data_IF_239310742526
#
_entry.id   IF_239310742526
#
_cell.length_a   1.000
_cell.length_b   1.000
_cell.length_c   1.000
_cell.angle_alpha   90.00
_cell.angle_beta   90.00
_cell.angle_gamma   90.00
#
_symmetry.space_group_name_H-M   'P 1'
#
loop_
_entity.id
_entity.type
_entity.pdbx_description
1 polymer ?
#
# COMPACT_ATOMS: atom_id res chain seq x y z
N UNK A 1 4.65 24.30 -2.66
CA UNK A 1 3.49 24.13 -2.11
C UNK A 1 2.73 24.06 -3.56
N UNK A 2 2.51 24.66 -4.76
CA UNK A 2 1.53 24.49 -5.26
C UNK A 2 0.80 22.96 -5.35
N UNK A 3 1.61 21.92 -5.80
CA UNK A 3 0.97 20.97 -6.22
C UNK A 3 0.60 20.05 -4.78
N UNK A 4 1.07 20.86 -3.29
CA UNK A 4 0.17 20.39 -2.28
C UNK A 4 -1.63 20.98 -2.41
N UNK A 5 -1.65 22.26 -3.00
CA UNK A 5 -3.05 23.13 -3.08
C UNK A 5 -3.58 21.75 -4.29
N UNK A 6 -2.84 21.94 -5.33
CA UNK A 6 -4.23 21.33 -6.33
C UNK A 6 -4.42 19.66 -5.71
N UNK A 7 -3.40 19.18 -5.21
CA UNK A 7 -3.84 18.11 -4.62
C UNK A 7 -5.03 17.35 -3.72
N UNK A 8 -5.03 18.36 -2.82
CA UNK A 8 -6.03 18.79 -1.46
C UNK A 8 -7.14 19.73 -1.43
N UNK A 9 -7.02 20.30 -2.36
CA UNK A 9 -8.06 21.48 -2.53
C UNK A 9 -8.02 22.53 -1.85
N UNK A 10 -6.95 22.42 -0.67
CA UNK A 10 -6.25 23.20 0.25
C UNK A 10 -6.33 24.96 -0.18
N UNK A 11 -6.22 25.60 1.03
CA UNK A 11 -7.07 27.05 1.27
C UNK A 11 -5.09 27.76 1.52
N UNK A 12 -4.33 28.10 0.72
CA UNK A 12 -3.14 29.30 1.21
C UNK A 12 -3.75 30.07 2.20
N UNK A 13 -3.18 29.88 3.61
CA UNK A 13 -3.43 30.95 4.89
C UNK A 13 -2.17 31.86 4.37
N UNK A 14 -0.99 31.75 4.39
CA UNK A 14 0.20 32.33 4.61
C UNK A 14 1.00 31.58 4.35
N UNK A 15 2.27 32.62 3.35
CA UNK A 15 4.17 32.07 2.55
C UNK A 15 3.05 32.20 1.18
N UNK A 16 3.88 31.34 0.38
CA UNK A 16 3.88 31.55 -0.70
C UNK A 16 4.38 30.13 -1.58
N UNK A 17 3.33 29.99 -2.60
CA UNK A 17 2.70 29.42 -3.00
C UNK A 17 3.74 28.41 -4.10
N UNK A 18 4.90 29.09 -4.73
CA UNK A 18 6.14 28.38 -5.14
C UNK A 18 7.22 28.23 -4.58
N UNK A 19 7.17 28.29 -2.88
CA UNK A 19 7.97 28.05 -1.86
C UNK A 19 8.58 26.08 -2.18
N UNK A 20 9.22 25.47 -2.47
CA UNK A 20 9.45 24.09 -2.06
C UNK A 20 9.51 23.77 -0.87
N UNK A 21 9.42 22.22 -1.01
CA UNK A 21 9.47 21.42 0.32
C UNK A 21 10.53 20.19 -0.43
N UNK A 22 11.15 19.38 0.57
CA UNK A 22 11.93 17.94 0.29
C UNK A 22 11.48 16.78 1.12
N UNK A 23 10.40 16.73 1.75
CA UNK A 23 9.84 15.80 2.11
C UNK A 23 8.43 16.01 3.05
N UNK A 24 8.09 15.18 3.41
CA UNK A 24 6.88 15.37 4.17
C UNK A 24 6.90 14.37 5.38
N UNK A 25 6.55 14.91 6.53
CA UNK A 25 6.39 14.69 7.94
C UNK A 25 5.07 14.26 8.62
N UNK A 26 4.84 13.73 9.16
CA UNK A 26 3.44 13.37 10.31
C UNK A 26 4.13 13.30 11.68
N UNK A 27 5.71 13.21 12.22
CA UNK A 27 5.85 13.28 13.59
C UNK A 27 6.84 14.48 13.48
N UNK A 28 6.16 14.88 14.52
CA UNK A 28 7.08 16.66 14.69
C UNK A 28 8.56 16.15 15.25
N UNK A 29 8.92 15.50 15.77
CA UNK A 29 10.30 14.93 16.31
C UNK A 29 11.19 14.28 14.89
N UNK A 30 11.08 13.52 13.90
CA UNK A 30 11.13 13.81 12.54
C UNK A 30 11.33 14.05 11.87
N UNK A 31 11.12 15.89 12.30
CA UNK A 31 11.08 16.80 11.05
C UNK A 31 12.49 17.23 10.18
N UNK A 32 12.79 17.64 9.22
CA UNK A 32 14.18 17.84 8.77
C UNK A 32 13.73 19.27 7.97
N UNK A 33 14.61 19.89 8.17
CA UNK A 33 14.93 21.26 7.18
C UNK A 33 14.29 21.31 5.91
N UNK A 34 13.67 21.67 6.06
CA UNK A 34 13.24 21.79 4.23
C UNK A 34 11.79 20.93 4.41
N UNK A 35 11.15 20.02 5.49
CA UNK A 35 10.20 19.68 5.18
C UNK A 35 8.90 20.02 5.15
N UNK A 36 7.60 19.44 4.61
CA UNK A 36 6.57 19.85 5.24
C UNK A 36 5.73 18.84 6.53
N UNK A 37 5.04 19.61 6.89
CA UNK A 37 4.49 18.86 8.27
C UNK A 37 3.19 18.79 8.14
N UNK A 38 2.76 17.83 8.47
CA UNK A 38 1.22 17.29 8.23
C UNK A 38 0.71 16.85 9.71
N UNK A 39 -0.25 17.92 10.12
CA UNK A 39 -1.15 18.00 11.32
C UNK A 39 -1.76 17.14 11.89
N UNK A 40 -1.88 15.86 11.86
CA UNK A 40 -2.76 14.85 12.19
C UNK A 40 -3.55 14.78 13.35
N UNK A 41 -4.62 14.42 13.21
CA UNK A 41 -5.51 14.08 14.52
C UNK A 41 -5.83 12.79 14.60
N UNK A 42 -5.44 12.25 15.59
CA UNK A 42 -6.03 11.23 16.39
C UNK A 42 -6.65 10.75 17.32
N UNK A 43 -6.59 9.17 17.99
CA UNK A 43 -8.33 9.29 18.73
C UNK A 43 -7.27 9.93 19.94
N UNK A 44 -6.44 9.71 20.33
CA UNK A 44 -5.29 10.67 21.79
C UNK A 44 -4.40 11.83 21.77
N UNK A 45 -4.40 12.28 20.41
CA UNK A 45 -3.57 13.17 20.16
C UNK A 45 -4.13 13.79 18.98
N UNK A 46 -3.81 15.50 18.84
CA UNK A 46 -3.77 16.46 18.20
C UNK A 46 -2.34 17.37 17.40
N UNK A 47 -2.24 16.56 16.08
CA UNK A 47 -1.01 17.08 15.27
C UNK A 47 -0.50 18.72 15.44
N UNK A 48 -1.69 19.26 15.90
CA UNK A 48 -1.45 20.91 15.59
C UNK A 48 -0.93 21.76 16.86
N UNK A 49 -1.09 20.98 17.95
CA UNK A 49 -0.30 21.25 19.11
C UNK A 49 1.26 21.26 18.62
N UNK A 50 1.52 20.59 17.80
CA UNK A 50 3.23 20.12 17.46
C UNK A 50 3.61 21.01 16.22
N UNK A 51 2.83 22.07 16.01
CA UNK A 51 3.02 23.14 14.91
C UNK A 51 4.28 23.88 14.79
N UNK A 52 4.47 24.37 15.74
CA UNK A 52 5.41 24.94 16.66
C UNK A 52 6.93 24.25 17.08
N UNK A 53 6.40 23.20 17.56
CA UNK A 53 7.98 22.04 17.13
C UNK A 53 8.18 21.87 15.84
N UNK A 54 7.58 21.63 15.14
CA UNK A 54 8.16 21.14 13.76
C UNK A 54 8.03 23.01 12.84
N UNK A 55 7.75 23.84 13.39
CA UNK A 55 8.93 24.92 12.88
C UNK A 55 10.11 25.31 13.40
N UNK A 56 9.97 24.81 14.62
CA UNK A 56 11.53 25.06 15.18
C UNK A 56 12.58 23.92 14.66
N UNK A 57 11.87 22.88 14.43
CA UNK A 57 12.85 21.53 13.80
C UNK A 57 12.70 21.88 12.30
N UNK A 58 12.31 23.34 11.65
CA UNK A 58 12.75 23.27 10.09
C UNK A 58 11.80 23.50 8.92
N UNK A 59 10.44 22.85 9.73
CA UNK A 59 10.07 22.73 8.73
C UNK A 59 9.46 24.31 8.12
N UNK A 60 9.27 24.21 6.90
CA UNK A 60 8.94 25.12 5.69
C UNK A 60 7.29 25.50 5.12
N UNK A 61 6.65 24.77 5.55
CA UNK A 61 4.88 24.68 5.73
C UNK A 61 4.50 23.36 6.33
N UNK A 62 3.25 24.17 7.11
CA UNK A 62 2.40 23.10 7.40
C UNK A 62 1.26 22.93 6.71
N UNK A 63 0.53 21.55 7.08
CA UNK A 63 -0.75 21.26 6.47
C UNK A 63 -1.74 20.85 7.63
N UNK A 64 -2.61 22.11 7.96
CA UNK A 64 -3.49 21.92 9.11
C UNK A 64 -5.32 21.75 8.65
N UNK A 65 -5.97 21.54 9.65
CA UNK A 65 -7.73 21.28 9.40
C UNK A 65 -7.89 22.43 10.69
N UNK A 66 -7.84 23.07 11.43
CA UNK A 66 -7.77 24.55 12.06
C UNK A 66 -6.80 24.94 12.20
N UNK A 67 -6.80 26.69 11.39
CA UNK A 67 -6.05 27.65 11.98
C UNK A 67 -5.86 28.43 13.16
N UNK A 68 -7.42 29.00 13.86
CA UNK A 68 -7.53 28.85 14.96
C UNK A 68 -6.84 28.66 16.01
N UNK A 69 -6.36 27.18 16.26
CA UNK A 69 -5.42 26.41 16.63
C UNK A 69 -3.72 27.16 17.07
N UNK A 70 -3.52 28.07 15.54
CA UNK A 70 -1.82 28.64 15.61
C UNK A 70 -2.25 30.41 15.66
N UNK A 71 -1.26 30.68 16.41
CA UNK A 71 -0.81 32.04 16.53
C UNK A 71 0.14 32.47 15.07
N UNK A 72 -0.95 33.11 14.23
CA UNK A 72 -0.39 33.22 12.83
C UNK A 72 0.25 34.50 13.23
N UNK A 73 0.42 35.34 14.01
CA UNK A 73 1.36 36.33 13.79
C UNK A 73 2.44 35.95 14.46
N UNK A 74 3.12 34.77 14.79
CA UNK A 74 4.11 34.20 15.25
C UNK A 74 4.77 33.21 14.43
N UNK A 75 4.41 32.80 13.01
CA UNK A 75 4.77 32.29 12.16
C UNK A 75 5.24 33.21 11.24
N UNK A 76 6.85 32.92 10.90
CA UNK A 76 7.29 33.57 10.01
C UNK A 76 6.61 33.69 8.44
N UNK A 77 6.64 34.55 8.35
CA UNK A 77 5.81 34.97 7.07
C UNK A 77 6.48 34.08 5.06
N UNK A 78 7.86 33.64 5.75
CA UNK A 78 8.59 32.68 4.52
C UNK A 78 7.42 31.20 5.25
N UNK A 79 6.78 31.00 6.39
CA UNK A 79 6.60 29.46 6.12
C UNK A 79 5.17 29.59 5.56
N UNK A 80 4.62 28.36 5.11
CA UNK A 80 3.35 27.59 4.49
C UNK A 80 2.79 27.54 5.01
N UNK A 81 1.66 28.15 5.42
CA UNK A 81 -0.04 27.13 6.01
C UNK A 81 -1.01 26.84 5.52
N UNK A 82 -0.81 25.73 4.89
CA UNK A 82 -2.01 25.35 4.18
C UNK A 82 -3.24 25.07 4.93
N UNK A 83 -4.32 25.22 5.06
CA UNK A 83 -5.53 24.81 5.35
C UNK A 83 -6.39 23.76 4.53
N UNK A 84 -6.67 22.34 4.88
CA UNK A 84 -7.17 21.78 4.75
C UNK A 84 -8.87 21.27 5.22
N UNK A 85 -9.39 20.71 4.81
CA UNK A 85 -10.99 19.80 5.75
C UNK A 85 -10.42 18.87 6.44
N UNK A 86 -9.41 17.99 5.90
CA UNK A 86 -9.36 17.05 6.49
C UNK A 86 -7.50 16.19 6.30
N UNK A 87 -7.32 16.66 6.97
CA UNK A 87 -5.26 16.13 7.39
C UNK A 87 -5.09 14.74 6.81
N UNK A 88 -5.74 13.63 7.46
CA UNK A 88 -5.51 12.31 6.91
C UNK A 88 -5.73 12.19 5.17
N UNK A 89 -7.13 12.88 4.93
CA UNK A 89 -7.29 12.84 3.59
C UNK A 89 -6.18 13.66 2.41
N UNK A 90 -6.35 14.70 3.12
CA UNK A 90 -5.06 15.68 2.58
C UNK A 90 -3.30 14.72 2.19
N UNK A 91 -2.91 14.41 3.44
CA UNK A 91 -2.08 13.34 3.48
C UNK A 91 -1.97 11.77 1.84
N UNK A 92 -3.23 11.18 2.13
CA UNK A 92 -3.06 10.42 0.89
C UNK A 92 -3.63 11.05 -0.55
N UNK A 93 -4.02 12.38 -0.54
CA UNK A 93 -4.41 12.67 -1.50
C UNK A 93 -2.77 13.18 -2.33
N UNK A 94 -1.87 14.08 -1.49
CA UNK A 94 -0.65 14.45 -1.85
C UNK A 94 0.24 12.73 -2.12
N UNK A 95 0.17 11.91 -1.29
CA UNK A 95 0.54 10.51 -1.55
C UNK A 95 0.43 10.45 -3.01
N UNK A 96 -0.85 9.99 -3.25
CA UNK A 96 -1.53 9.92 -4.46
C UNK A 96 -0.88 11.03 -6.29
N UNK A 97 -1.27 12.12 -5.64
CA UNK A 97 -0.17 12.81 -6.82
C UNK A 97 1.36 12.65 -6.91
N UNK A 98 1.56 12.50 -5.66
CA UNK A 98 3.23 12.36 -5.94
C UNK A 98 3.72 11.04 -6.73
N UNK A 99 2.27 9.72 -5.99
CA UNK A 99 2.87 8.25 -6.94
C UNK A 99 2.44 8.71 -8.39
N UNK A 100 1.80 9.41 -8.74
CA UNK A 100 1.37 9.45 -10.31
C UNK A 100 2.70 10.16 -11.11
N UNK A 101 3.05 10.97 -10.53
CA UNK A 101 4.55 11.15 -11.19
C UNK A 101 5.69 10.23 -11.85
N UNK A 102 5.20 8.43 -11.59
CA UNK A 102 6.50 7.56 -11.83
C UNK A 102 4.95 7.27 -12.53
N UNK A 103 6.27 6.63 -13.93
CA UNK A 103 5.78 5.42 -14.42
C UNK A 103 5.70 3.82 -14.51
N UNK A 104 5.73 3.48 -13.16
CA UNK A 104 6.33 2.15 -12.58
C UNK A 104 4.91 1.14 -12.51
N UNK A 105 5.09 0.37 -12.80
CA UNK A 105 4.01 -0.61 -11.81
C UNK A 105 4.19 -0.88 -10.36
N UNK A 106 2.75 -1.15 -9.64
CA UNK A 106 2.63 -0.90 -8.82
C UNK A 106 1.97 -1.67 -8.56
N UNK A 107 1.74 -3.07 -7.45
CA UNK A 107 1.29 -3.79 -6.64
C UNK A 107 0.59 -3.61 -5.64
N UNK A 108 -0.71 -3.55 -5.29
CA UNK A 108 -1.43 -3.37 -4.17
C UNK A 108 -1.77 -5.28 -3.72
N UNK A 109 -1.64 -5.13 -2.42
CA UNK A 109 -1.27 -6.87 -1.74
C UNK A 109 -2.32 -6.39 -0.19
N UNK A 110 -2.93 -7.14 -0.36
CA UNK A 110 -4.20 -7.36 1.14
C UNK A 110 -4.29 -8.79 1.07
N UNK A 111 -5.30 -8.93 2.45
CA UNK A 111 -5.34 -10.54 2.73
C UNK A 111 -5.80 -10.59 4.33
N UNK A 112 -5.94 -11.28 4.79
CA UNK A 112 -6.48 -11.89 6.42
C UNK A 112 -5.24 -12.24 6.89
N UNK A 113 -4.52 -13.15 6.21
CA UNK A 113 -2.99 -13.41 6.48
C UNK A 113 -2.03 -14.22 5.19
N UNK A 114 -0.82 -13.79 5.60
CA UNK A 114 0.26 -14.43 4.97
C UNK A 114 0.75 -12.86 3.91
N UNK A 115 0.11 -11.62 3.99
CA UNK A 115 0.68 -10.70 3.12
C UNK A 115 1.94 -10.13 3.46
N UNK A 116 2.46 -10.14 4.99
CA UNK A 116 3.86 -9.78 4.85
C UNK A 116 4.55 -10.91 4.48
N UNK A 117 4.31 -12.08 4.38
CA UNK A 117 5.48 -13.14 3.90
C UNK A 117 5.14 -13.40 2.16
N UNK A 118 3.66 -13.16 2.09
CA UNK A 118 3.97 -13.00 0.63
C UNK A 118 4.53 -12.02 -0.32
N UNK A 119 4.51 -10.24 0.67
CA UNK A 119 5.15 -9.27 0.09
C UNK A 119 7.25 -9.88 -0.25
N UNK A 120 7.27 -10.41 1.26
CA UNK A 120 8.72 -10.67 1.23
C UNK A 120 9.33 -11.54 -0.43
N UNK A 121 8.50 -12.77 0.11
CA UNK A 121 8.37 -14.00 -1.15
C UNK A 121 8.86 -13.28 -2.25
N UNK A 122 7.49 -11.79 -3.11
CA UNK A 122 7.23 -11.49 -3.81
C UNK A 122 8.66 -10.49 -4.22
N UNK A 123 8.91 -9.75 -3.39
CA UNK A 123 10.00 -8.66 -3.06
C UNK A 123 11.78 -9.28 -3.51
N UNK A 124 11.87 -10.44 -2.81
CA UNK A 124 13.24 -11.53 -3.14
C UNK A 124 12.86 -12.03 -4.39
N UNK A 125 11.65 -11.91 -5.35
CA UNK A 125 12.17 -12.88 -6.81
C UNK A 125 12.25 -11.33 -7.74
N UNK A 126 11.53 -10.04 -7.22
CA UNK A 126 11.21 -9.29 -8.04
C UNK A 126 13.19 -8.00 -7.85
N UNK A 127 13.26 -7.96 -6.98
CA UNK A 127 15.01 -7.81 -6.06
C UNK A 127 15.96 -8.49 -7.08
N UNK A 128 15.87 -9.65 -7.84
CA UNK A 128 17.07 -10.35 -8.66
C UNK A 128 16.83 -9.44 -9.99
N UNK A 129 16.45 -8.88 -10.43
CA UNK A 129 16.36 -7.90 -11.50
C UNK A 129 15.95 -6.15 -11.20
N UNK A 130 15.24 -6.04 -10.55
CA UNK A 130 14.47 -5.06 -10.00
C UNK A 130 14.94 -4.43 -8.72
N UNK A 131 15.00 -2.56 -8.91
CA UNK A 131 14.79 -1.67 -7.99
C UNK A 131 13.36 -1.84 -7.17
N UNK A 132 12.94 -2.98 -5.96
CA UNK A 132 11.48 -2.74 -5.79
C UNK A 132 11.61 -1.73 -4.21
N UNK A 133 10.66 -1.02 -4.38
CA UNK A 133 10.04 -0.22 -3.04
C UNK A 133 9.02 -1.21 -2.30
N UNK A 134 8.83 -1.31 -1.13
CA UNK A 134 7.87 -2.33 -0.82
C UNK A 134 7.56 -1.54 0.98
N UNK A 135 6.57 -2.14 1.17
CA UNK A 135 6.23 -1.66 2.78
C UNK A 135 6.96 -2.31 3.33
N UNK A 136 7.71 -1.07 4.45
CA UNK A 136 8.24 -2.07 5.74
C UNK A 136 7.87 -2.02 6.87
N UNK A 137 7.85 -3.30 7.90
CA UNK A 137 7.05 -3.32 8.99
C UNK A 137 5.77 -3.04 8.68
N UNK A 138 4.58 -2.60 9.55
CA UNK A 138 3.34 -2.24 9.59
C UNK A 138 2.61 -1.24 8.49
N UNK A 139 3.39 -0.54 8.13
CA UNK A 139 3.09 1.08 7.26
C UNK A 139 2.13 0.61 6.27
N UNK A 140 1.56 -0.13 6.24
CA UNK A 140 0.39 -0.63 5.63
C UNK A 140 -1.20 0.09 5.41
N UNK A 141 -1.16 1.07 6.20
CA UNK A 141 -2.32 1.35 6.93
C UNK A 141 -2.68 3.21 6.36
N UNK A 142 -3.65 3.87 6.31
CA UNK A 142 -3.81 4.98 5.44
C UNK A 142 -2.67 6.23 6.27
N UNK A 143 -2.16 6.31 6.87
CA UNK A 143 -0.75 7.15 7.59
C UNK A 143 0.49 5.86 6.68
N UNK A 144 0.84 4.97 6.85
CA UNK A 144 1.95 3.87 6.37
C UNK A 144 2.03 3.73 5.18
N UNK A 145 1.00 4.10 4.45
CA UNK A 145 1.06 4.02 2.95
C UNK A 145 1.00 5.04 2.23
N UNK A 146 0.51 6.20 2.42
CA UNK A 146 1.51 7.12 2.29
C UNK A 146 2.90 7.89 2.23
N UNK A 147 3.03 7.12 3.39
CA UNK A 147 4.65 7.49 3.87
C UNK A 147 5.62 6.78 3.22
N UNK A 148 5.18 5.42 2.75
CA UNK A 148 6.26 4.29 1.83
C UNK A 148 5.75 4.75 0.20
N UNK A 149 4.91 5.65 0.01
CA UNK A 149 5.06 6.07 -1.25
C UNK A 149 5.68 7.84 -1.23
N UNK A 150 6.07 8.06 -0.64
CA UNK A 150 6.36 9.58 -0.43
C UNK A 150 7.80 8.91 -0.51
N UNK A 151 8.56 7.95 -0.16
CA UNK A 151 9.80 7.23 -0.57
C UNK A 151 10.16 6.59 -2.05
N UNK A 152 9.09 6.87 -2.94
CA UNK A 152 9.56 6.81 -4.21
C UNK A 152 10.84 7.69 -4.61
N UNK A 153 11.39 6.94 -5.68
CA UNK A 153 12.07 7.93 -6.55
C UNK A 153 12.25 7.29 -8.12
N UNK A 154 13.08 8.03 -8.50
CA UNK A 154 13.21 7.48 -9.84
C UNK A 154 14.20 6.00 -10.88
N UNK A 155 14.61 5.77 -9.89
CA UNK A 155 15.76 4.74 -9.57
C UNK A 155 14.68 3.29 -9.26
N UNK A 156 13.44 3.49 -8.96
CA UNK A 156 12.75 1.74 -8.37
C UNK A 156 11.90 1.52 -9.86
N UNK A 157 11.95 0.20 -10.09
CA UNK A 157 11.07 0.03 -11.48
C UNK A 157 10.32 -0.40 -10.65
N UNK A 158 9.41 -0.90 -9.74
CA UNK A 158 8.40 -1.20 -9.39
C UNK A 158 8.51 -1.19 -7.76
N UNK A 159 6.52 -0.96 -7.41
CA UNK A 159 6.21 -0.91 -5.91
C UNK A 159 5.30 -2.05 -5.32
N UNK A 160 5.79 -2.58 -4.40
CA UNK A 160 4.96 -3.76 -3.68
C UNK A 160 4.04 -2.48 -2.70
N UNK A 161 3.32 -2.70 -2.35
CA UNK A 161 2.38 -1.83 -1.33
C UNK A 161 1.23 -2.93 -0.74
N UNK A 162 1.84 -3.16 0.38
CA UNK A 162 0.98 -3.70 1.31
C UNK A 162 -0.17 -2.73 2.16
N UNK A 163 -1.51 -3.11 2.01
CA UNK A 163 -2.17 -2.61 2.39
C UNK A 163 -3.25 -3.69 3.64
N UNK A 164 -3.44 -2.80 5.07
CA UNK A 164 -3.85 -3.58 6.16
C UNK A 164 -5.80 -2.56 6.29
N UNK A 165 -6.62 -3.21 6.60
CA UNK A 165 -7.98 -2.33 7.44
C UNK A 165 -8.36 -3.32 8.52
N UNK A 166 -8.65 -2.10 9.08
CA UNK A 166 -9.37 -2.42 10.61
C UNK A 166 -10.64 -2.00 10.70
N UNK A 167 -11.08 -0.96 9.64
CA UNK A 167 -12.77 -0.44 9.54
C UNK A 167 -12.95 -0.57 7.96
N UNK A 168 -14.33 -0.37 7.90
CA UNK A 168 -14.89 -0.29 6.49
C UNK A 168 -14.56 0.79 5.51
N UNK A 169 -13.82 0.51 4.21
CA UNK A 169 -13.72 1.41 3.24
C UNK A 169 -11.84 2.11 2.96
N UNK A 170 -11.42 1.49 4.56
CA UNK A 170 -9.88 1.51 4.24
C UNK A 170 -9.19 0.83 3.05
N UNK A 171 -9.43 -0.35 2.69
CA UNK A 171 -9.32 -0.91 1.79
C UNK A 171 -9.05 -0.46 -0.37
N UNK A 172 -10.68 0.39 -0.01
CA UNK A 172 -11.25 1.22 -1.19
C UNK A 172 -9.94 2.64 -1.06
N UNK A 173 -9.81 2.81 0.09
CA UNK A 173 -9.11 4.78 -0.22
C UNK A 173 -7.30 4.16 -0.14
N UNK A 174 -6.78 3.38 0.52
CA UNK A 174 -5.42 2.74 0.08
C UNK A 174 -5.35 2.59 -1.58
N UNK A 175 -6.07 1.03 -2.30
CA UNK A 175 -6.43 1.42 -3.54
C UNK A 175 -6.39 2.88 -4.01
N UNK A 176 -7.45 3.38 -4.02
CA UNK A 176 -7.21 4.62 -4.87
C UNK A 176 -5.94 5.62 -4.66
N UNK A 177 -5.11 5.69 -3.37
CA UNK A 177 -3.89 6.28 -3.13
C UNK A 177 -3.03 5.59 -3.93
N UNK A 178 -3.00 4.24 -3.58
CA UNK A 178 -1.99 3.41 -4.61
C UNK A 178 -2.07 3.76 -5.46
N UNK A 179 -3.27 3.61 -6.41
CA UNK A 179 -3.09 3.04 -8.05
C UNK A 179 -2.32 2.12 -8.53
N UNK A 180 -3.14 1.02 -7.74
CA UNK A 180 -2.05 -0.40 -8.50
C UNK A 180 -2.19 -1.33 -10.13
N UNK A 181 -1.38 -1.44 -10.24
CA UNK A 181 -1.79 -1.94 -11.44
C UNK A 181 -1.88 -3.52 -12.02
N UNK A 182 -1.61 -4.13 -10.20
CA UNK A 182 -1.78 -5.69 -10.34
C UNK A 182 -2.51 -5.76 -8.96
N UNK A 183 -3.60 -6.50 -8.86
CA UNK A 183 -3.52 -6.34 -7.15
C UNK A 183 -3.94 -8.01 -7.09
N UNK A 184 -3.23 -7.95 -5.52
CA UNK A 184 -3.44 -9.28 -5.15
C UNK A 184 -3.84 -9.96 -3.64
N UNK A 185 -4.99 -10.57 -3.47
CA UNK A 185 -5.57 -10.72 -2.25
C UNK A 185 -5.26 -12.38 -2.05
N UNK A 186 -4.75 -12.16 -0.67
CA UNK A 186 -3.84 -13.35 -0.88
C UNK A 186 -4.91 -14.31 -0.10
N UNK A 187 -5.94 -14.61 0.89
CA UNK A 187 -6.77 -15.24 1.29
C UNK A 187 -8.03 -14.28 1.76
N UNK A 188 -8.98 -14.39 2.08
CA UNK A 188 -10.00 -14.27 3.39
C UNK A 188 -10.56 -14.91 4.44
N UNK A 189 -10.59 -14.76 5.55
CA UNK A 189 -10.87 -15.48 6.59
C UNK A 189 -11.01 -14.69 8.16
N UNK A 190 -11.41 -15.21 8.57
CA UNK A 190 -12.25 -14.80 10.29
C UNK A 190 -10.85 -13.32 10.90
N UNK A 191 -10.29 -12.42 10.18
CA UNK A 191 -9.70 -11.54 10.69
C UNK A 191 -10.37 -10.29 10.64
N UNK A 192 -10.42 -9.20 12.22
CA UNK A 192 -10.90 -7.97 12.45
C UNK A 192 -12.78 -8.27 12.36
N UNK A 193 -12.92 -9.54 13.06
CA UNK A 193 -14.91 -9.52 13.18
C UNK A 193 -15.40 -8.80 14.18
N UNK A 194 -14.24 -8.32 15.12
CA UNK A 194 -15.43 -7.26 16.06
C UNK A 194 -15.31 -6.22 15.05
N UNK A 195 -14.90 -5.57 14.21
CA UNK A 195 -14.97 -4.45 13.16
C UNK A 195 -15.55 -4.58 11.81
N UNK A 196 -15.92 -6.46 11.37
CA UNK A 196 -16.64 -6.03 10.10
C UNK A 196 -17.95 -7.13 10.83
N UNK A 197 -18.01 -7.61 11.45
CA UNK A 197 -19.27 -8.59 12.09
C UNK A 197 -19.16 -10.12 11.46
N UNK A 198 -18.93 -10.31 10.28
CA UNK A 198 -19.07 -11.17 9.27
C UNK A 198 -17.58 -11.30 8.33
N UNK A 199 -17.26 -12.46 7.91
CA UNK A 199 -16.41 -13.04 7.26
C UNK A 199 -16.84 -12.03 5.84
N UNK A 200 -18.39 -12.12 5.55
CA UNK A 200 -18.90 -11.91 3.99
C UNK A 200 -17.98 -9.98 3.87
N UNK A 201 -18.42 -9.38 5.08
CA UNK A 201 -17.86 -8.24 5.38
C UNK A 201 -16.43 -7.72 4.92
N UNK A 202 -15.88 -8.89 5.53
CA UNK A 202 -14.21 -8.79 5.25
C UNK A 202 -13.66 -8.88 3.46
N UNK A 203 -15.04 -10.13 3.07
CA UNK A 203 -14.59 -10.28 1.52
C UNK A 203 -15.03 -8.85 1.08
N UNK A 204 -15.91 -8.48 1.25
CA UNK A 204 -16.14 -7.34 0.46
C UNK A 204 -15.34 -5.98 0.73
N UNK A 205 -14.74 -5.29 1.65
CA UNK A 205 -14.35 -4.95 2.29
C UNK A 205 -12.36 -4.93 1.15
N UNK A 206 -11.90 -6.17 1.17
CA UNK A 206 -11.08 -6.45 0.83
C UNK A 206 -11.22 -6.63 -0.79
N UNK A 207 -12.25 -7.25 -1.51
CA UNK A 207 -12.45 -6.96 -2.44
C UNK A 207 -12.38 -5.54 -3.32
N UNK A 208 -12.57 -4.47 -2.25
CA UNK A 208 -12.62 -3.31 -3.09
C UNK A 208 -10.96 -2.84 -3.88
N UNK A 209 -9.88 -3.67 -3.24
CA UNK A 209 -9.13 -3.81 -4.16
C UNK A 209 -8.92 -4.12 -5.77
N UNK A 210 -9.43 -5.09 -6.03
CA UNK A 210 -9.85 -5.13 -7.39
C UNK A 210 -10.97 -4.58 -8.38
N UNK A 211 -11.99 -4.06 -7.28
CA UNK A 211 -12.70 -2.90 -7.55
C UNK A 211 -12.59 -1.18 -8.14
N UNK A 212 -11.43 -1.25 -7.46
CA UNK A 212 -10.77 0.00 -7.24
C UNK A 212 -9.23 0.66 -7.66
N UNK A 213 -8.71 -0.55 -8.42
CA UNK A 213 -7.35 -0.94 -9.00
C UNK A 213 -7.34 -0.40 -10.03
N UNK A 214 -6.19 0.13 -11.00
CA UNK A 214 -6.56 0.43 -12.02
C UNK A 214 -6.98 -0.41 -13.56
N UNK A 215 -8.16 0.27 -13.64
CA UNK A 215 -9.19 -0.46 -14.62
C UNK A 215 -8.30 -1.63 -16.12
N UNK A 216 -7.06 -1.69 -16.44
CA UNK A 216 -6.60 -2.08 -17.44
C UNK A 216 -5.40 -2.66 -16.62
N UNK A 217 -5.37 -2.82 -15.01
CA UNK A 217 -4.58 -3.93 -14.50
C UNK A 217 -4.89 -5.51 -14.54
N UNK A 218 -3.93 -6.27 -13.67
CA UNK A 218 -4.06 -7.63 -13.70
C UNK A 218 -4.61 -8.06 -12.23
N UNK A 219 -5.51 -8.61 -12.40
CA UNK A 219 -5.69 -9.47 -10.25
C UNK A 219 -5.00 -10.85 -10.57
N UNK A 220 -4.85 -11.05 -9.34
CA UNK A 220 -4.19 -12.49 -9.27
C UNK A 220 -5.22 -12.96 -8.15
N UNK A 221 -5.74 -14.33 -8.44
CA UNK A 221 -6.66 -14.68 -8.03
C UNK A 221 -6.19 -15.97 -7.89
N UNK A 222 -6.38 -16.68 -6.68
CA UNK A 222 -5.88 -18.02 -5.89
C UNK A 222 -7.35 -18.87 -6.18
N UNK A 223 -7.77 -19.55 -6.91
CA UNK A 223 -9.05 -20.80 -7.15
C UNK A 223 -9.52 -20.93 -6.13
N UNK A 224 -8.54 -21.98 -4.75
CA UNK A 224 -8.82 -22.99 -4.20
C UNK A 224 -9.54 -21.98 -3.02
N UNK A 225 -9.32 -20.61 -2.98
CA UNK A 225 -10.05 -19.58 -1.49
C UNK A 225 -11.28 -19.41 -2.27
N UNK A 226 -12.83 -19.76 -1.72
CA UNK A 226 -13.96 -19.31 -2.39
C UNK A 226 -14.30 -17.89 -2.41
N UNK A 227 -13.86 -17.18 -1.28
CA UNK A 227 -14.13 -15.67 -1.00
C UNK A 227 -13.55 -15.23 -2.07
N UNK A 228 -12.18 -15.38 -2.43
CA UNK A 228 -11.14 -14.82 -3.30
C UNK A 228 -12.15 -15.21 -4.43
N UNK A 229 -12.04 -16.04 -4.82
CA UNK A 229 -12.92 -15.89 -5.61
C UNK A 229 -13.94 -15.08 -6.51
N UNK A 230 -15.34 -14.78 -5.33
CA UNK A 230 -15.99 -14.14 -5.03
C UNK A 230 -15.65 -12.60 -5.18
N UNK A 231 -14.60 -12.25 -4.46
CA UNK A 231 -14.10 -10.54 -4.23
C UNK A 231 -13.88 -10.60 -5.79
N UNK A 232 -13.14 -11.46 -6.66
CA UNK A 232 -12.46 -11.06 -7.87
C UNK A 232 -13.29 -11.03 -8.96
N UNK A 233 -15.00 -11.77 -8.70
CA UNK A 233 -16.02 -12.03 -9.83
C UNK A 233 -16.36 -11.00 -10.76
N UNK A 234 -16.23 -9.63 -10.16
CA UNK A 234 -16.97 -8.18 -10.64
C UNK A 234 -15.44 -7.99 -11.90
N UNK A 235 -14.59 -8.27 -11.15
CA UNK A 235 -13.06 -7.63 -12.28
C UNK A 235 -13.27 -8.30 -13.58
N UNK A 236 -13.48 -7.18 -14.51
CA UNK A 236 -13.58 -7.92 -16.11
C UNK A 236 -12.36 -7.63 -16.74
N UNK A 237 -11.20 -7.52 -15.89
CA UNK A 237 -9.98 -7.13 -16.54
C UNK A 237 -8.62 -8.43 -16.81
N UNK A 238 -7.83 -8.23 -16.61
CA UNK A 238 -6.47 -9.25 -16.97
C UNK A 238 -6.61 -10.18 -15.78
N UNK A 239 -6.47 -11.42 -15.57
CA UNK A 239 -6.12 -12.31 -14.34
C UNK A 239 -5.11 -13.61 -14.32
N UNK A 240 -4.33 -13.55 -13.55
CA UNK A 240 -3.25 -14.00 -13.69
C UNK A 240 -4.17 -15.61 -11.99
N UNK A 241 -4.42 -16.70 -12.46
CA UNK A 241 -4.89 -17.80 -11.63
C UNK A 241 -4.13 -19.01 -10.86
N UNK A 242 -3.75 -19.26 -9.76
CA UNK A 242 -3.12 -20.26 -8.95
C UNK A 242 -4.27 -21.10 -8.56
N UNK A 243 -4.02 -22.26 -8.39
CA UNK A 243 -4.69 -23.24 -7.57
C UNK A 243 -3.57 -24.83 -7.30
N UNK A 244 -4.09 -25.22 -6.07
CA UNK A 244 -3.16 -26.48 -5.78
C UNK A 244 -3.77 -27.42 -6.13
N UNK A 245 -5.20 -27.53 -6.63
CA UNK A 245 -5.89 -28.30 -6.29
C UNK A 245 -7.03 -28.52 -8.04
N UNK A 246 -7.10 -27.35 -7.99
CA UNK A 246 -7.65 -27.06 -10.04
C UNK A 246 -6.89 -27.03 -11.29
N UNK A 247 -7.40 -26.76 -12.98
CA UNK A 247 -6.70 -26.26 -13.59
C UNK A 247 -6.45 -24.63 -13.10
N UNK A 248 -5.05 -24.10 -13.31
CA UNK A 248 -4.98 -22.70 -13.22
C UNK A 248 -3.85 -22.42 -14.31
N UNK A 249 -3.31 -21.43 -14.28
CA UNK A 249 -2.08 -20.34 -15.11
C UNK A 249 -0.17 -21.46 -14.04
N UNK A 250 -0.95 -21.03 -12.83
CA UNK A 250 0.36 -21.58 -11.62
C UNK A 250 -0.58 -22.70 -10.95
N UNK A 251 0.23 -23.82 -10.80
CA UNK A 251 -0.06 -25.14 -9.77
C UNK A 251 1.05 -25.24 -9.44
N UNK A 252 1.03 -26.49 -8.85
CA UNK A 252 2.04 -27.34 -7.76
C UNK A 252 1.62 -28.53 -7.48
N UNK A 253 3.02 -29.54 -7.81
CA UNK A 253 2.99 -30.74 -7.63
C UNK A 253 4.23 -31.35 -6.70
N UNK A 254 4.56 -32.46 -6.60
CA UNK A 254 5.09 -33.53 -5.51
C UNK A 254 5.85 -32.75 -4.34
N UNK A 255 4.13 -32.10 -3.67
CA UNK A 255 4.59 -31.60 -2.18
C UNK A 255 4.96 -32.42 -1.26
N UNK A 256 6.11 -31.98 -0.59
CA UNK A 256 6.52 -32.81 0.70
C UNK A 256 7.11 -31.82 1.79
N UNK A 257 6.78 -32.52 2.65
CA UNK A 257 6.50 -32.02 4.15
C UNK A 257 8.12 -32.07 4.94
N UNK A 258 9.04 -31.52 5.12
CA UNK A 258 9.93 -31.52 6.13
C UNK A 258 10.02 -31.39 7.08
N UNK A 259 9.20 -31.78 8.07
CA UNK A 259 8.62 -30.98 9.41
C UNK A 259 9.19 -29.45 9.63
N UNK A 260 9.77 -28.99 10.80
CA UNK A 260 10.47 -27.46 11.15
C UNK A 260 11.10 -27.62 9.88
N UNK A 261 11.98 -28.05 9.04
CA UNK A 261 12.38 -27.73 8.22
C UNK A 261 12.06 -27.22 6.87
N UNK A 262 11.10 -27.62 6.83
CA UNK A 262 9.99 -26.64 5.77
C UNK A 262 9.61 -27.17 4.66
N UNK A 263 9.05 -26.99 3.70
CA UNK A 263 8.14 -27.94 2.39
C UNK A 263 9.00 -27.64 1.38
N UNK A 264 8.61 -28.62 0.34
CA UNK A 264 9.25 -28.22 -1.03
C UNK A 264 8.55 -28.96 -1.98
N UNK A 265 8.10 -28.76 -3.55
CA UNK A 265 7.34 -29.04 -3.89
C UNK A 265 7.80 -28.47 -5.46
N UNK A 266 6.86 -28.76 -6.92
CA UNK A 266 7.50 -28.51 -7.90
C UNK A 266 6.38 -27.39 -8.13
N UNK A 267 6.78 -26.27 -8.33
CA UNK A 267 6.09 -25.07 -9.37
C UNK A 267 5.55 -25.06 -10.58
N UNK A 268 4.58 -25.56 -11.11
CA UNK A 268 4.29 -25.89 -12.50
C UNK A 268 3.80 -24.51 -13.00
N UNK A 269 4.45 -23.55 -14.00
CA UNK A 269 4.05 -22.10 -14.67
C UNK A 269 5.07 -22.05 -16.13
N UNK A 270 3.95 -21.65 -16.87
CA UNK A 270 4.41 -21.49 -18.47
C UNK A 270 4.35 -22.72 -18.99
N UNK A 271 4.07 -23.66 -18.52
CA UNK A 271 4.60 -25.41 -19.22
C UNK A 271 5.85 -25.97 -18.37
N UNK A 272 6.21 -24.96 -17.95
CA UNK A 272 7.82 -25.28 -16.92
C UNK A 272 7.71 -25.80 -15.69
N UNK A 273 8.06 -26.63 -15.11
CA UNK A 273 8.48 -26.86 -13.27
C UNK A 273 9.54 -26.64 -12.98
N UNK A 274 9.62 -25.90 -11.96
CA UNK A 274 10.71 -25.65 -11.24
C UNK A 274 10.69 -25.85 -9.44
N UNK A 275 11.40 -26.25 -9.30
CA UNK A 275 11.82 -26.77 -7.84
C UNK A 275 11.68 -26.04 -7.04
N UNK A 276 11.12 -25.87 -5.98
CA UNK A 276 11.10 -24.85 -5.02
C UNK A 276 11.35 -25.53 -3.45
N UNK A 277 12.45 -24.77 -2.56
CA UNK A 277 12.60 -25.49 -1.29
C UNK A 277 12.35 -24.36 -0.18
N UNK A 278 11.20 -24.24 0.51
CA UNK A 278 11.05 -23.30 1.78
C UNK A 278 11.64 -24.01 2.78
N UNK A 279 12.40 -22.96 3.75
CA UNK A 279 12.65 -23.36 4.70
C UNK A 279 12.08 -22.87 5.95
N UNK A 280 10.77 -22.76 5.66
CA UNK A 280 9.19 -22.70 6.30
C UNK A 280 8.49 -23.54 6.46
N UNK A 281 7.60 -23.73 7.39
CA UNK A 281 6.68 -25.23 7.56
C UNK A 281 5.47 -24.85 7.12
N UNK A 282 4.54 -25.27 6.89
CA UNK A 282 2.98 -25.42 6.33
C UNK A 282 2.81 -25.16 5.12
N UNK A 283 1.24 -25.63 5.03
CA UNK A 283 1.05 -25.19 3.55
C UNK A 283 0.50 -24.07 2.89
N UNK A 284 0.53 -22.68 4.01
CA UNK A 284 0.47 -21.80 3.70
C UNK A 284 0.81 -21.14 3.28
N UNK A 285 2.33 -21.68 3.56
CA UNK A 285 3.73 -20.86 3.02
C UNK A 285 3.60 -21.57 1.53
N UNK A 286 3.57 -22.47 0.88
CA UNK A 286 2.99 -22.89 -0.34
C UNK A 286 1.97 -22.00 -1.29
N UNK A 287 1.08 -21.63 -0.78
CA UNK A 287 0.17 -20.65 -0.92
C UNK A 287 0.77 -19.26 -1.54
N UNK A 288 1.01 -18.81 -0.07
CA UNK A 288 2.45 -17.28 -0.35
C UNK A 288 3.14 -17.31 -1.37
N UNK A 289 3.90 -18.64 -1.10
CA UNK A 289 4.93 -18.66 -2.52
C UNK A 289 4.28 -18.56 -4.47
N UNK A 290 2.97 -19.46 -4.48
CA UNK A 290 2.31 -19.70 -5.30
C UNK A 290 1.69 -17.76 -5.61
N UNK A 291 1.31 -17.23 -4.73
CA UNK A 291 0.44 -16.33 -4.65
C UNK A 291 2.01 -14.84 -5.17
N UNK A 292 2.93 -15.37 -4.27
CA UNK A 292 4.45 -14.24 -5.26
C UNK A 292 4.67 -14.56 -6.52
N UNK A 293 4.98 -16.41 -6.93
CA UNK A 293 4.85 -16.27 -8.51
C UNK A 293 3.87 -16.18 -9.28
N UNK A 294 3.00 -16.09 -8.89
CA UNK A 294 1.63 -15.62 -9.82
C UNK A 294 1.58 -14.15 -10.06
N UNK A 295 1.79 -13.34 -8.64
CA UNK A 295 2.04 -11.99 -8.92
C UNK A 295 3.31 -11.47 -9.60
N UNK A 296 4.65 -12.11 -9.60
CA UNK A 296 5.48 -11.91 -10.42
C UNK A 296 5.09 -12.01 -12.02
N UNK A 297 4.50 -13.01 -12.01
CA UNK A 297 3.93 -13.64 -13.65
C UNK A 297 3.08 -12.49 -14.11
N UNK A 298 2.30 -11.97 -13.23
CA UNK A 298 1.41 -10.58 -13.40
C UNK A 298 2.35 -9.36 -13.74
N UNK A 299 3.82 -9.23 -13.27
CA UNK A 299 3.80 -8.26 -13.23
C UNK A 299 4.83 -8.18 -14.91
N UNK A 300 5.25 -9.47 -15.55
CA UNK A 300 5.87 -9.54 -17.15
C UNK A 300 4.95 -9.69 -18.12
N UNK A 301 3.61 -10.04 -17.51
CA UNK A 301 2.23 -9.85 -18.67
C UNK A 301 1.83 -8.71 -18.93
N UNK A 302 2.07 -8.13 -17.39
CA UNK A 302 1.61 -6.30 -18.22
C UNK A 302 2.23 -5.78 -18.98
N UNK A 303 3.54 -6.20 -19.30
CA UNK A 303 4.42 -5.27 -20.77
C UNK A 303 4.03 -5.11 -21.59
#
# INVERSE_FOLDING_TARGET
MAQVLDATGGELISGRVDRPFEGVSTDSRQIKPGNLFIALIGENFDGHHFVGVALDGGAVGVVVQNTNMLDLKKIDEGVCVIQVTDTLTALGDMAHAYRMRFAIPVIGLTGSSGKTTTKEMLACILEMEKKVLKTQGNLNNLIGLPQTIFRLTREHDIAILEMGTNTRGEIKRLTKIASPDIGLLTNVGPAHLAGFGSVEAVREEKGDLFLHMNPSGTAVVNLDDEAVRLAAEHWSGKRVTFSMTASADISVSDIRKHGARGVSFNLLMCGQACKVELKVAGIHNIYNAMDAAATAMAVEIGR
#
